data_IF_837131387394
#
_entry.id   IF_837131387394
#
_cell.length_a   1.000
_cell.length_b   1.000
_cell.length_c   1.000
_cell.angle_alpha   90.00
_cell.angle_beta   90.00
_cell.angle_gamma   90.00
#
_symmetry.space_group_name_H-M   'P 1'
#
loop_
_entity.id
_entity.type
_entity.pdbx_description
1 polymer ?
#
# COMPACT_ATOMS: atom_id res chain seq x y z
N UNK A 1 4.80 2.69 17.35
CA UNK A 1 4.80 2.91 15.17
C UNK A 1 5.30 4.64 15.21
N UNK A 2 6.27 4.79 15.71
CA UNK A 2 6.23 6.32 16.24
C UNK A 2 6.88 7.28 15.40
N UNK A 3 7.72 6.38 14.49
CA UNK A 3 8.16 7.71 13.35
C UNK A 3 6.98 7.87 12.41
N UNK A 4 5.82 7.39 12.30
CA UNK A 4 4.93 8.12 11.36
C UNK A 4 4.45 9.32 11.89
N UNK A 5 4.23 9.54 13.29
CA UNK A 5 3.96 10.80 14.11
C UNK A 5 4.83 11.99 14.23
N UNK A 6 6.82 11.37 14.03
CA UNK A 6 7.24 11.96 14.57
C UNK A 6 8.11 12.78 13.12
N UNK A 7 7.12 12.97 12.08
CA UNK A 7 7.67 13.23 10.83
C UNK A 7 7.93 14.96 10.94
N UNK A 8 8.80 15.50 10.14
CA UNK A 8 9.12 17.21 11.04
C UNK A 8 8.21 17.81 10.08
N UNK A 9 7.73 17.08 8.51
CA UNK A 9 6.69 18.01 7.32
C UNK A 9 5.29 17.57 7.54
N UNK A 10 4.99 16.31 8.75
CA UNK A 10 3.65 15.70 9.35
C UNK A 10 3.38 14.34 8.21
N UNK A 11 4.56 14.01 7.35
CA UNK A 11 4.71 13.21 6.53
C UNK A 11 5.97 12.56 6.32
N UNK A 12 6.01 11.33 6.94
CA UNK A 12 7.08 10.52 7.31
C UNK A 12 7.88 9.90 5.58
N UNK A 13 6.47 9.64 4.54
CA UNK A 13 6.90 9.30 3.51
C UNK A 13 7.83 10.20 2.19
N UNK A 14 7.69 11.84 2.61
CA UNK A 14 8.52 12.98 1.80
C UNK A 14 9.68 12.94 2.74
N UNK A 15 9.91 12.21 3.55
CA UNK A 15 11.24 12.34 4.18
C UNK A 15 12.10 11.42 4.18
N UNK A 16 11.85 10.06 3.39
CA UNK A 16 12.32 8.88 3.44
C UNK A 16 12.26 8.43 2.31
N UNK A 17 13.28 7.76 0.89
CA UNK A 17 13.57 7.17 0.10
C UNK A 17 13.07 6.56 0.34
N UNK A 18 13.47 5.09 1.34
CA UNK A 18 13.25 4.11 1.53
C UNK A 18 12.10 3.35 2.95
N UNK A 19 10.79 3.08 2.12
CA UNK A 19 10.03 2.86 3.65
C UNK A 19 10.13 0.87 3.41
N UNK A 20 9.75 0.18 4.73
CA UNK A 20 8.99 -0.74 4.90
C UNK A 20 7.79 -0.55 5.53
N UNK A 21 6.92 -0.84 5.14
CA UNK A 21 5.78 -1.11 6.28
C UNK A 21 4.65 -2.42 5.94
N UNK A 22 3.86 -2.44 7.14
CA UNK A 22 3.04 -3.58 7.12
C UNK A 22 1.94 -3.49 6.05
N UNK A 23 1.23 -3.97 5.55
CA UNK A 23 0.82 -4.27 4.25
C UNK A 23 -0.85 -3.81 5.14
N UNK A 24 -1.12 -4.88 6.62
CA UNK A 24 -2.03 -4.65 7.47
C UNK A 24 -2.34 -3.58 7.96
N UNK A 25 -1.09 -2.44 8.37
CA UNK A 25 -0.87 -1.49 8.99
C UNK A 25 -1.94 -0.41 7.97
N UNK A 26 -1.30 -0.21 6.69
CA UNK A 26 -1.35 0.65 5.69
C UNK A 26 -3.10 0.40 5.38
N UNK A 27 -3.43 -1.21 4.56
CA UNK A 27 -4.68 -1.27 4.32
C UNK A 27 -6.21 -0.74 5.49
N UNK A 28 -5.59 -0.64 6.74
CA UNK A 28 -6.59 -0.10 7.71
C UNK A 28 -6.46 1.27 7.95
N UNK A 29 -5.30 1.84 8.02
CA UNK A 29 -5.15 3.68 8.12
C UNK A 29 -5.15 4.59 6.99
N UNK A 30 -6.93 5.56 6.88
CA UNK A 30 -7.04 5.71 5.66
C UNK A 30 -6.26 7.43 5.73
N UNK A 31 -6.06 7.93 6.70
CA UNK A 31 -4.66 9.18 6.98
C UNK A 31 -3.36 8.41 6.73
N UNK A 32 -3.29 7.27 6.79
CA UNK A 32 -1.65 7.30 6.17
C UNK A 32 -1.50 6.78 4.18
N UNK A 33 -2.65 6.34 3.85
CA UNK A 33 -3.15 6.08 2.22
C UNK A 33 -3.07 7.63 1.95
N UNK A 34 -3.99 8.58 2.59
CA UNK A 34 -3.73 9.91 2.30
C UNK A 34 -2.35 10.39 2.29
N UNK A 35 -1.64 10.39 3.32
CA UNK A 35 -0.23 10.71 3.33
C UNK A 35 0.67 9.77 2.21
N UNK A 36 0.45 8.96 1.41
CA UNK A 36 0.83 8.46 0.22
C UNK A 36 0.73 9.11 -1.00
N UNK A 37 -0.91 9.39 -1.37
CA UNK A 37 -1.20 10.07 -2.62
C UNK A 37 -0.96 11.69 -2.41
N UNK A 38 0.10 11.93 -1.38
CA UNK A 38 0.08 13.51 -1.71
C UNK A 38 0.79 14.05 -2.82
N UNK A 39 0.21 15.30 -3.38
CA UNK A 39 1.32 15.14 -4.86
C UNK A 39 3.05 15.42 -5.15
N UNK A 40 3.62 15.65 -3.84
CA UNK A 40 4.91 15.21 -4.13
C UNK A 40 5.04 14.18 -3.50
N UNK A 41 4.54 13.02 -2.83
CA UNK A 41 4.41 11.89 -2.49
C UNK A 41 4.77 10.85 -3.69
N UNK A 42 6.01 10.58 -4.49
CA UNK A 42 6.32 9.81 -5.51
C UNK A 42 6.98 8.49 -5.31
N UNK A 43 6.93 7.19 -5.68
CA UNK A 43 7.31 6.64 -5.69
C UNK A 43 7.91 5.42 -7.09
N UNK A 44 8.82 5.70 -7.31
CA UNK A 44 9.91 4.84 -8.80
C UNK A 44 9.10 3.40 -8.65
N UNK A 45 9.42 2.48 -7.52
CA UNK A 45 9.22 1.46 -7.10
C UNK A 45 8.56 1.28 -5.95
N UNK A 46 7.27 0.19 -5.78
CA UNK A 46 6.71 -0.08 -5.00
C UNK A 46 6.93 -1.75 -4.75
N UNK A 47 7.29 -2.65 -4.23
CA UNK A 47 7.68 -4.29 -4.16
C UNK A 47 5.69 -4.21 -2.98
N UNK A 48 5.35 -5.36 -3.31
CA UNK A 48 4.28 -5.86 -2.87
C UNK A 48 4.88 -7.38 -2.84
N UNK A 49 5.29 -8.04 -1.20
CA UNK A 49 5.49 -9.13 -0.68
C UNK A 49 4.62 -9.89 -0.18
N UNK A 50 4.37 -11.24 -0.68
CA UNK A 50 3.17 -12.28 -0.50
C UNK A 50 1.83 -11.83 -0.87
N UNK A 51 1.63 -11.35 -2.14
CA UNK A 51 0.81 -10.42 -2.91
C UNK A 51 -0.31 -11.25 -3.24
N UNK A 52 -0.51 -12.87 -2.90
CA UNK A 52 -1.66 -13.29 -2.83
C UNK A 52 -2.52 -13.31 -1.41
N UNK A 53 -2.40 -12.12 -0.41
CA UNK A 53 -2.74 -11.58 0.23
C UNK A 53 -3.67 -10.57 0.04
N UNK A 54 -2.94 -10.14 -1.05
CA UNK A 54 -4.26 -8.75 -1.57
C UNK A 54 -5.22 -9.47 -2.81
N UNK A 55 -6.38 -10.43 -1.93
CA UNK A 55 -7.23 -10.90 -2.36
C UNK A 55 -8.87 -10.09 -3.01
N UNK A 56 -9.38 -10.55 -3.54
CA UNK A 56 -10.54 -10.40 -4.02
C UNK A 56 -11.40 -11.95 -3.70
N UNK A 57 -12.79 -12.20 -3.18
CA UNK A 57 -13.43 -13.19 -3.34
C UNK A 57 -14.88 -12.81 -4.18
N UNK A 58 -14.64 -14.00 -5.11
CA UNK A 58 -15.82 -13.83 -6.17
C UNK A 58 -16.98 -14.67 -5.27
N UNK A 59 -18.65 -14.10 -5.05
CA UNK A 59 -19.36 -15.14 -4.50
C UNK A 59 -20.70 -14.60 -5.75
N UNK A 60 -20.90 -15.45 -6.43
CA UNK A 60 -21.46 -15.96 -7.79
C UNK A 60 -21.43 -15.16 -8.61
N UNK A 61 -21.98 -13.39 -8.66
CA UNK A 61 -22.11 -12.27 -9.23
C UNK A 61 -21.39 -11.19 -8.73
N UNK A 62 -20.85 -11.33 -7.14
CA UNK A 62 -20.69 -10.35 -6.42
C UNK A 62 -19.63 -10.51 -6.20
N UNK A 63 -18.22 -9.08 -6.26
CA UNK A 63 -16.90 -9.47 -5.82
C UNK A 63 -16.61 -8.87 -4.85
N UNK A 64 -16.20 -8.94 -3.95
CA UNK A 64 -15.69 -8.56 -2.58
C UNK A 64 -14.52 -8.19 -2.48
N UNK A 65 -14.31 -7.02 -2.81
CA UNK A 65 -12.45 -6.54 -2.22
C UNK A 65 -12.31 -6.72 -1.13
N UNK A 66 -11.32 -7.37 -0.68
CA UNK A 66 -10.49 -6.72 0.96
C UNK A 66 -9.95 -5.55 0.32
N UNK A 67 -9.95 -4.99 1.82
CA UNK A 67 -9.09 -3.76 2.07
C UNK A 67 -7.23 -4.01 1.55
N UNK A 68 -7.10 -4.79 1.81
CA UNK A 68 -5.68 -5.65 1.32
C UNK A 68 -5.66 -5.42 -0.74
N UNK A 69 -6.70 -5.68 -1.10
CA UNK A 69 -6.74 -5.37 -2.19
C UNK A 69 -6.87 -4.08 -3.00
N UNK A 70 -7.84 -3.29 -1.97
CA UNK A 70 -7.94 -2.08 -2.64
C UNK A 70 -6.77 -1.14 -2.17
N UNK A 71 -6.10 -1.43 -1.05
CA UNK A 71 -4.69 -1.06 -1.10
C UNK A 71 -3.67 -0.92 -2.09
N UNK A 72 -3.91 -2.41 -2.55
CA UNK A 72 -2.80 -2.84 -3.88
C UNK A 72 -3.20 -1.82 -5.04
N UNK A 73 -4.25 -2.21 -5.24
CA UNK A 73 -5.39 -0.71 -6.45
C UNK A 73 -4.69 0.38 -6.45
N UNK A 74 -4.45 0.84 -5.25
CA UNK A 74 -4.60 2.88 -4.72
C UNK A 74 -2.76 3.19 -4.89
N UNK A 75 -1.67 1.71 -4.35
CA UNK A 75 -0.77 1.87 -4.64
C UNK A 75 0.02 1.52 -5.98
N UNK A 76 -0.68 0.68 -6.73
CA UNK A 76 -0.32 0.56 -8.14
C UNK A 76 -0.43 1.84 -9.16
N UNK A 77 -1.34 2.89 -8.63
CA UNK A 77 -1.83 3.97 -9.60
C UNK A 77 -0.63 5.34 -8.49
N UNK A 78 0.26 5.00 -7.38
CA UNK A 78 1.16 5.98 -6.85
C UNK A 78 2.58 5.73 -7.87
N UNK A 79 2.97 4.67 -8.72
CA UNK A 79 4.39 4.47 -8.67
C UNK A 79 4.40 3.73 -10.33
N UNK A 80 5.29 4.03 -11.05
CA UNK A 80 5.67 3.69 -11.86
C UNK A 80 6.13 1.98 -12.64
N UNK A 81 6.77 1.70 -10.78
CA UNK A 81 6.89 0.35 -11.43
C UNK A 81 6.48 -0.74 -10.01
N UNK A 82 6.00 -1.38 -10.50
CA UNK A 82 5.05 -2.29 -9.14
C UNK A 82 5.17 -3.50 -9.50
N UNK A 83 5.78 -4.04 -8.61
CA UNK A 83 6.69 -5.73 -8.28
C UNK A 83 5.60 -6.12 -7.32
N UNK A 84 4.99 -7.07 -8.03
CA UNK A 84 4.37 -8.20 -6.71
C UNK A 84 5.00 -9.36 -6.73
N UNK A 85 5.41 -10.33 -5.52
CA UNK A 85 6.30 -10.95 -4.91
C UNK A 85 5.16 -11.66 -4.63
N UNK A 86 5.26 -13.25 -4.41
CA UNK A 86 3.96 -14.28 -4.53
C UNK A 86 4.65 -15.25 -4.59
N UNK A 87 4.80 -16.52 -2.73
CA UNK A 87 5.45 -17.64 -3.52
C UNK A 87 4.81 -18.43 -4.24
N UNK A 88 2.84 -18.50 -4.24
CA UNK A 88 2.01 -19.19 -4.95
C UNK A 88 0.65 -19.14 -4.44
N UNK A 89 -0.16 -19.18 -6.03
CA UNK A 89 -1.69 -18.85 -5.37
C UNK A 89 -2.19 -20.05 -4.63
N UNK A 90 -3.23 -19.84 -3.44
CA UNK A 90 -3.81 -20.86 -3.26
C UNK A 90 -5.46 -20.59 -3.30
#
# INVERSE_FOLDING_TARGET
>A
NDKLESARTGNWFLETNLAIARLDKLSRNEDVQMKLQAPDCRWDLIVCDEAHKMSATVFGREIKYTKRYRLGQLLSTLTRHFLLMTATPH
#
